data_IF_557406949079
#
_entry.id   IF_557406949079
#
_cell.length_a   1.000
_cell.length_b   1.000
_cell.length_c   1.000
_cell.angle_alpha   90.00
_cell.angle_beta   90.00
_cell.angle_gamma   90.00
#
_symmetry.space_group_name_H-M   'P 1'
#
loop_
_entity.id
_entity.type
_entity.pdbx_description
1 polymer ?
#
# COMPACT_ATOMS: atom_id res chain seq x y z
N UNK A 1 18.15 -12.35 -11.99
CA UNK A 1 17.45 -11.84 -13.27
C UNK A 1 16.87 -10.85 -13.49
N UNK A 2 17.89 -9.83 -14.06
CA UNK A 2 17.84 -8.62 -14.33
C UNK A 2 17.09 -8.33 -15.54
N UNK A 3 15.26 -8.18 -15.46
CA UNK A 3 14.83 -7.57 -16.51
C UNK A 3 15.45 -6.46 -17.57
N UNK A 4 15.97 -7.62 -18.63
CA UNK A 4 16.33 -6.73 -19.93
C UNK A 4 15.97 -5.32 -20.03
N UNK A 5 16.11 -3.90 -20.33
CA UNK A 5 15.47 -3.21 -20.83
C UNK A 5 14.73 -3.31 -22.15
N UNK A 6 13.36 -3.23 -21.67
CA UNK A 6 12.39 -3.56 -23.00
C UNK A 6 12.44 -2.42 -24.03
N UNK A 7 13.00 -1.57 -24.04
CA UNK A 7 13.61 -0.15 -24.57
C UNK A 7 14.81 0.56 -24.81
N UNK A 8 15.17 0.40 -26.40
CA UNK A 8 16.46 1.48 -26.51
C UNK A 8 15.92 2.66 -25.94
N UNK A 9 17.05 3.36 -25.65
CA UNK A 9 17.28 4.85 -25.06
C UNK A 9 16.61 5.94 -26.06
N UNK A 10 17.13 5.50 -27.14
CA UNK A 10 16.10 6.50 -28.25
C UNK A 10 14.63 5.76 -28.82
N UNK A 11 14.39 5.09 -28.60
CA UNK A 11 13.06 4.90 -28.75
C UNK A 11 12.10 5.64 -27.56
N UNK A 12 13.07 5.29 -26.25
CA UNK A 12 12.35 6.25 -25.01
C UNK A 12 12.90 7.84 -25.09
N UNK A 13 13.66 8.31 -25.74
CA UNK A 13 13.92 10.01 -26.14
C UNK A 13 12.78 9.91 -26.92
N UNK A 14 12.66 9.25 -28.02
CA UNK A 14 11.42 9.89 -28.82
C UNK A 14 10.19 9.96 -28.46
N UNK A 15 10.30 8.86 -27.24
CA UNK A 15 8.46 8.96 -27.08
C UNK A 15 8.18 9.94 -25.93
N UNK A 16 9.63 10.43 -25.27
CA UNK A 16 9.40 11.72 -24.17
C UNK A 16 9.48 12.73 -25.15
N UNK A 17 9.60 13.10 -26.53
CA UNK A 17 9.89 14.04 -27.43
C UNK A 17 8.37 14.31 -28.43
N UNK A 18 7.57 12.95 -27.98
CA UNK A 18 6.10 13.14 -28.72
C UNK A 18 5.27 13.09 -27.35
N UNK A 19 5.17 13.14 -26.37
CA UNK A 19 4.44 13.37 -25.36
C UNK A 19 4.73 14.79 -24.77
N UNK A 20 3.35 15.46 -24.84
CA UNK A 20 3.04 17.16 -25.07
C UNK A 20 3.25 17.35 -23.48
N UNK A 21 2.93 16.54 -22.48
CA UNK A 21 3.46 17.29 -20.78
C UNK A 21 4.83 16.80 -20.54
N UNK A 22 5.93 15.84 -21.24
CA UNK A 22 7.08 15.61 -21.28
C UNK A 22 8.07 16.70 -21.73
N UNK A 23 7.65 16.54 -23.01
CA UNK A 23 8.44 17.59 -23.85
C UNK A 23 8.86 19.18 -23.40
N UNK A 24 8.21 19.94 -23.33
CA UNK A 24 8.68 20.91 -22.84
C UNK A 24 9.78 21.00 -21.49
N UNK A 25 9.69 20.43 -20.66
CA UNK A 25 10.68 19.86 -19.74
C UNK A 25 11.62 19.85 -20.14
N UNK A 26 11.94 18.96 -21.15
CA UNK A 26 12.84 17.95 -21.61
C UNK A 26 13.49 18.97 -22.31
N UNK A 27 12.86 19.46 -23.40
CA UNK A 27 13.22 20.91 -24.43
C UNK A 27 14.20 22.04 -23.11
N UNK A 28 13.22 22.65 -22.44
CA UNK A 28 13.79 23.62 -21.39
C UNK A 28 15.35 22.83 -21.22
N UNK A 29 15.26 21.44 -20.40
CA UNK A 29 16.39 21.10 -19.41
C UNK A 29 17.63 20.75 -20.43
N UNK A 30 17.56 20.87 -21.66
CA UNK A 30 18.55 20.24 -23.07
C UNK A 30 18.83 21.83 -22.99
N UNK A 31 17.99 22.99 -23.09
CA UNK A 31 18.74 24.28 -23.85
C UNK A 31 18.95 25.22 -22.31
N UNK A 32 18.88 24.64 -20.70
CA UNK A 32 19.52 25.37 -19.73
C UNK A 32 19.33 24.65 -18.60
N UNK A 33 20.39 24.65 -17.53
CA UNK A 33 20.21 23.91 -16.73
C UNK A 33 19.42 25.04 -15.59
N UNK A 34 19.23 26.25 -15.29
CA UNK A 34 18.56 26.78 -14.77
C UNK A 34 16.97 26.19 -14.70
N UNK A 35 15.58 26.82 -13.62
CA UNK A 35 14.64 26.24 -13.40
C UNK A 35 14.11 27.18 -14.45
N UNK A 36 13.01 27.07 -15.20
CA UNK A 36 12.14 28.26 -15.80
C UNK A 36 11.41 28.50 -14.82
N UNK A 37 11.41 30.13 -14.99
CA UNK A 37 10.39 30.52 -14.53
C UNK A 37 9.20 30.46 -14.91
N UNK A 38 8.31 30.96 -13.29
CA UNK A 38 7.12 30.74 -13.29
C UNK A 38 6.00 31.55 -14.13
N UNK A 39 6.38 32.32 -15.24
CA UNK A 39 5.56 33.09 -16.02
C UNK A 39 5.66 32.26 -17.55
N UNK A 40 7.15 31.58 -17.83
CA UNK A 40 7.31 30.71 -19.07
C UNK A 40 6.52 29.48 -18.85
N UNK A 41 6.35 29.24 -17.74
CA UNK A 41 5.71 28.02 -17.32
C UNK A 41 3.77 27.66 -17.41
N UNK A 42 3.16 28.96 -16.58
CA UNK A 42 2.08 29.50 -16.40
C UNK A 42 1.16 28.73 -17.56
N UNK A 43 1.42 28.70 -19.02
CA UNK A 43 0.38 28.36 -20.23
C UNK A 43 0.69 26.84 -20.78
N UNK A 44 1.46 26.31 -19.44
CA UNK A 44 1.51 24.71 -19.56
C UNK A 44 0.60 24.04 -19.16
N UNK A 45 0.48 22.66 -19.75
CA UNK A 45 -0.21 21.79 -19.13
C UNK A 45 0.02 21.32 -17.32
N UNK A 46 -1.26 21.37 -16.62
CA UNK A 46 -1.02 20.96 -15.29
C UNK A 46 -0.16 19.55 -14.69
N UNK A 47 0.42 18.73 -15.88
CA UNK A 47 1.54 17.67 -15.49
C UNK A 47 2.12 18.37 -16.01
N UNK A 48 2.82 18.91 -16.97
CA UNK A 48 3.82 19.85 -17.31
C UNK A 48 4.48 20.54 -15.65
N UNK A 49 3.65 21.53 -15.32
CA UNK A 49 3.94 22.02 -13.80
C UNK A 49 4.14 21.60 -13.16
N UNK A 50 3.43 20.11 -12.45
CA UNK A 50 3.85 19.13 -11.55
C UNK A 50 5.17 18.46 -12.07
N UNK A 51 6.01 18.09 -13.51
CA UNK A 51 7.36 18.23 -13.41
C UNK A 51 8.46 19.22 -13.74
N UNK A 52 7.81 20.80 -13.98
CA UNK A 52 8.35 21.53 -13.17
C UNK A 52 8.69 22.13 -12.19
N UNK A 53 7.69 21.47 -11.25
CA UNK A 53 7.69 21.19 -9.85
C UNK A 53 8.81 20.28 -9.09
N UNK A 54 9.15 19.42 -9.70
CA UNK A 54 10.29 18.60 -9.94
C UNK A 54 11.28 18.78 -10.31
N UNK A 55 11.81 20.16 -10.66
CA UNK A 55 12.88 20.75 -11.86
C UNK A 55 14.05 20.02 -11.05
N UNK A 56 14.74 20.41 -9.95
CA UNK A 56 16.09 20.09 -9.14
C UNK A 56 16.27 18.38 -9.07
N UNK A 57 15.02 17.95 -8.90
CA UNK A 57 15.28 16.48 -8.95
C UNK A 57 15.31 15.80 -10.20
N UNK A 58 14.96 16.78 -11.52
CA UNK A 58 14.84 16.59 -12.78
C UNK A 58 16.24 16.23 -13.16
N UNK A 59 16.74 15.33 -14.14
CA UNK A 59 18.28 15.31 -14.71
C UNK A 59 18.15 14.51 -16.11
N UNK A 60 19.13 14.93 -16.79
CA UNK A 60 19.71 14.34 -18.28
C UNK A 60 20.04 12.94 -18.19
N UNK A 61 20.36 12.14 -18.90
CA UNK A 61 20.93 10.81 -19.19
C UNK A 61 20.97 10.40 -20.80
N UNK A 62 21.74 10.62 -21.79
CA UNK A 62 21.62 10.16 -22.80
C UNK A 62 20.54 10.75 -24.02
N UNK A 63 19.93 12.39 -23.14
CA UNK A 63 19.28 12.72 -24.23
C UNK A 63 17.71 12.45 -23.31
N UNK A 64 17.86 11.67 -22.24
CA UNK A 64 16.50 10.87 -21.95
C UNK A 64 16.36 12.15 -19.71
N UNK A 65 14.91 12.10 -19.34
CA UNK A 65 14.49 12.67 -18.49
C UNK A 65 14.53 11.53 -17.73
N UNK A 66 15.11 11.92 -16.58
CA UNK A 66 15.04 10.88 -15.48
C UNK A 66 14.93 11.48 -14.20
N UNK A 67 13.87 11.07 -13.32
CA UNK A 67 14.23 11.99 -11.80
C UNK A 67 14.96 11.19 -10.63
N UNK A 68 15.65 11.75 -10.21
CA UNK A 68 16.64 11.26 -9.10
C UNK A 68 15.57 11.45 -7.72
N UNK A 69 15.19 10.28 -6.80
CA UNK A 69 14.43 10.00 -5.90
C UNK A 69 15.45 9.60 -4.47
N UNK A 70 15.55 10.64 -3.52
CA UNK A 70 16.38 10.25 -2.34
C UNK A 70 15.38 10.04 -1.02
N UNK A 71 15.32 9.39 -0.28
CA UNK A 71 14.97 9.02 0.92
C UNK A 71 15.44 10.20 1.66
N UNK A 72 14.51 11.02 2.96
CA UNK A 72 14.36 11.83 3.92
C UNK A 72 15.99 11.68 4.63
N UNK A 73 16.08 10.13 4.76
CA UNK A 73 17.93 10.29 5.22
C UNK A 73 18.63 9.93 4.39
N UNK A 74 18.60 10.46 3.27
CA UNK A 74 19.72 10.15 2.27
C UNK A 74 20.13 8.55 2.14
N UNK A 75 19.59 8.03 2.49
CA UNK A 75 20.71 6.32 2.53
C UNK A 75 20.21 5.42 1.23
N UNK A 76 19.00 6.11 0.56
CA UNK A 76 18.44 5.23 -0.84
C UNK A 76 18.66 6.39 -2.09
N UNK A 77 19.25 6.49 -3.31
CA UNK A 77 19.15 7.08 -4.23
C UNK A 77 18.84 6.35 -5.11
N UNK A 78 17.72 6.80 -5.68
CA UNK A 78 17.19 5.67 -6.91
C UNK A 78 16.63 6.53 -8.28
N UNK A 79 17.07 6.09 -9.71
CA UNK A 79 17.10 6.95 -10.91
C UNK A 79 15.52 6.08 -11.48
N UNK A 80 14.71 7.37 -11.62
CA UNK A 80 13.01 7.14 -11.97
C UNK A 80 13.21 7.46 -13.17
N UNK A 81 13.19 6.81 -14.68
CA UNK A 81 12.90 7.23 -15.76
C UNK A 81 11.53 7.90 -15.87
N UNK A 82 11.54 9.26 -15.96
CA UNK A 82 9.92 9.72 -16.38
C UNK A 82 9.07 9.25 -17.71
N UNK A 83 8.26 8.48 -17.51
CA UNK A 83 7.54 7.55 -18.44
C UNK A 83 6.88 8.35 -19.35
N UNK A 84 6.64 7.96 -20.48
CA UNK A 84 5.69 8.41 -21.35
C UNK A 84 4.23 8.31 -21.23
N UNK A 85 3.36 8.32 -21.27
CA UNK A 85 1.99 8.43 -21.81
C UNK A 85 1.79 7.25 -22.18
N UNK A 86 2.03 7.67 -23.32
CA UNK A 86 1.80 6.72 -24.84
C UNK A 86 1.98 5.12 -24.26
N UNK A 87 2.92 4.51 -23.24
CA UNK A 87 3.47 3.30 -23.11
C UNK A 87 3.29 2.60 -22.00
N UNK A 88 2.12 3.56 -20.65
CA UNK A 88 2.22 3.23 -19.40
C UNK A 88 1.24 1.57 -19.16
N UNK A 89 0.85 1.41 -20.41
CA UNK A 89 0.10 0.47 -20.43
C UNK A 89 0.93 -0.89 -20.17
N UNK A 90 2.41 -1.21 -21.24
CA UNK A 90 3.01 -2.06 -21.42
C UNK A 90 3.78 -1.99 -20.15
N UNK A 91 4.33 -1.08 -19.34
CA UNK A 91 5.10 -0.85 -17.83
C UNK A 91 3.48 -1.86 -16.77
N UNK A 92 2.60 -1.38 -17.11
CA UNK A 92 1.60 -1.82 -16.30
C UNK A 92 1.47 -3.76 -16.40
N UNK A 93 0.90 -3.86 -17.52
CA UNK A 93 1.07 -5.61 -18.57
C UNK A 93 2.37 -5.90 -17.54
N UNK A 94 3.34 -5.40 -17.51
CA UNK A 94 4.79 -6.35 -17.47
C UNK A 94 5.13 -6.76 -16.10
N UNK A 95 4.32 -5.34 -15.26
CA UNK A 95 4.13 -5.75 -13.73
C UNK A 95 3.40 -6.02 -13.35
N UNK A 96 2.64 -6.66 -13.29
CA UNK A 96 0.84 -6.79 -12.91
C UNK A 96 0.58 -8.00 -13.32
N UNK A 97 0.30 -8.43 -14.57
CA UNK A 97 -0.43 -9.20 -15.48
C UNK A 97 0.39 -10.63 -15.89
N UNK A 98 1.53 -9.92 -15.67
CA UNK A 98 3.43 -10.88 -16.40
C UNK A 98 2.66 -12.28 -15.09
N UNK A 99 3.22 -13.08 -15.48
CA UNK A 99 3.76 -14.48 -14.23
C UNK A 99 4.68 -13.60 -13.19
N UNK A 100 5.70 -13.07 -13.36
CA UNK A 100 6.70 -12.41 -12.14
C UNK A 100 6.08 -11.35 -11.67
N UNK A 101 4.76 -10.63 -12.57
CA UNK A 101 4.10 -9.45 -11.39
C UNK A 101 2.55 -10.18 -10.79
N UNK A 102 2.48 -11.27 -11.24
CA UNK A 102 1.51 -12.35 -10.03
C UNK A 102 -0.11 -11.91 -9.58
N UNK A 103 -0.26 -11.07 -10.65
CA UNK A 103 -1.32 -10.06 -10.07
C UNK A 103 -1.44 -9.27 -8.66
N UNK A 104 -0.10 -9.10 -8.14
CA UNK A 104 -0.04 -8.39 -6.80
C UNK A 104 -0.93 -6.98 -6.35
N UNK A 105 -1.15 -7.18 -5.44
CA UNK A 105 -2.07 -5.99 -5.00
C UNK A 105 -1.52 -4.41 -5.24
N UNK A 106 -2.03 -3.53 -5.70
CA UNK A 106 -1.82 -2.25 -6.03
C UNK A 106 -0.78 -1.50 -5.05
N UNK A 107 -0.56 -2.23 -3.95
CA UNK A 107 0.83 -1.22 -2.77
C UNK A 107 2.07 -2.22 -3.78
N UNK A 108 2.03 -3.11 -3.72
CA UNK A 108 3.19 -4.14 -4.31
C UNK A 108 3.77 -3.81 -5.76
N UNK A 109 2.82 -3.89 -6.75
CA UNK A 109 2.78 -3.18 -7.91
C UNK A 109 3.24 -1.77 -8.07
N UNK A 110 2.27 -0.90 -7.47
CA UNK A 110 3.20 0.27 -7.43
C UNK A 110 5.00 0.38 -6.72
N UNK A 111 5.11 -0.21 -5.76
CA UNK A 111 6.56 -0.48 -5.04
C UNK A 111 7.28 -0.49 -5.97
N UNK A 112 7.26 -1.61 -7.18
CA UNK A 112 8.13 -2.31 -7.96
C UNK A 112 8.00 -1.53 -9.44
N UNK A 113 7.18 -0.84 -9.57
CA UNK A 113 7.07 0.37 -10.23
C UNK A 113 7.78 1.48 -10.13
N UNK A 114 7.68 2.24 -8.82
CA UNK A 114 8.71 3.37 -8.46
C UNK A 114 10.39 2.87 -8.33
N UNK A 115 10.68 1.46 -8.37
CA UNK A 115 11.85 1.62 -8.62
C UNK A 115 12.50 1.97 -9.42
N UNK A 116 11.93 1.90 -10.63
CA UNK A 116 12.21 2.31 -12.27
C UNK A 116 11.39 3.35 -12.63
N UNK A 117 10.29 3.63 -12.55
CA UNK A 117 9.43 4.49 -13.66
C UNK A 117 8.89 5.47 -12.51
N UNK A 118 8.46 6.60 -13.32
CA UNK A 118 7.80 8.12 -12.48
C UNK A 118 6.85 8.65 -13.43
N UNK A 119 5.99 8.77 -13.23
CA UNK A 119 4.85 9.83 -14.29
C UNK A 119 3.78 10.41 -13.48
N UNK A 120 3.29 11.60 -14.15
CA UNK A 120 2.11 11.82 -13.44
C UNK A 120 0.81 11.31 -13.18
N UNK A 121 0.22 11.05 -12.05
CA UNK A 121 -0.79 10.09 -11.41
C UNK A 121 -0.70 8.44 -11.51
N UNK A 122 0.44 8.17 -11.32
CA UNK A 122 1.18 6.80 -11.24
C UNK A 122 0.17 5.96 -10.42
N UNK A 123 0.03 6.34 -9.02
CA UNK A 123 -0.69 5.56 -8.08
C UNK A 123 -1.99 5.26 -8.12
N UNK A 124 -2.70 6.74 -9.04
CA UNK A 124 -4.24 6.32 -9.60
C UNK A 124 -4.12 5.62 -10.75
N UNK A 125 -3.44 5.41 -11.90
CA UNK A 125 -3.52 4.65 -12.77
C UNK A 125 -3.23 2.91 -12.24
N UNK A 126 -2.21 2.64 -11.62
CA UNK A 126 -1.58 1.78 -10.74
C UNK A 126 -2.82 0.67 -9.96
N UNK A 127 -3.85 1.91 -9.28
CA UNK A 127 -4.99 1.28 -8.69
C UNK A 127 -6.03 0.90 -10.06
N UNK A 128 -6.62 1.97 -10.38
CA UNK A 128 -7.01 1.56 -11.46
C UNK A 128 -7.08 0.23 -12.62
N UNK A 129 -6.01 0.15 -13.10
CA UNK A 129 -5.30 -1.09 -13.25
C UNK A 129 -5.53 -2.37 -12.60
N UNK A 130 -5.41 -2.49 -11.47
CA UNK A 130 -5.70 -3.68 -10.29
C UNK A 130 -6.52 -3.47 -10.24
N UNK A 131 -7.82 -2.78 -10.12
CA UNK A 131 -9.33 -2.86 -9.88
C UNK A 131 -10.14 -3.28 -11.58
N UNK A 132 -9.37 -2.73 -12.32
CA UNK A 132 -10.21 -3.43 -13.68
C UNK A 132 -9.84 -4.53 -14.18
N UNK A 133 -8.58 -5.28 -13.65
CA UNK A 133 -8.21 -6.80 -13.52
C UNK A 133 -8.98 -7.93 -13.41
N UNK A 134 -9.60 -8.44 -14.69
CA UNK A 134 -10.61 -9.52 -14.48
C UNK A 134 -9.73 -10.58 -13.50
N UNK A 135 -8.31 -11.47 -13.83
CA UNK A 135 -8.07 -12.10 -12.90
C UNK A 135 -8.18 -11.82 -11.36
N UNK A 136 -7.93 -10.38 -10.68
CA UNK A 136 -7.82 -9.98 -9.40
C UNK A 136 -9.40 -9.58 -9.33
N UNK A 137 -10.58 -9.63 -9.58
CA UNK A 137 -12.26 -9.31 -9.69
C UNK A 137 -12.19 -11.15 -9.44
N UNK A 138 -12.20 -12.17 -10.34
CA UNK A 138 -12.68 -13.36 -9.87
C UNK A 138 -12.09 -13.97 -8.97
N UNK A 139 -10.61 -13.54 -8.23
CA UNK A 139 -10.35 -14.39 -7.06
C UNK A 139 -10.94 -13.35 -5.77
N UNK A 140 -11.21 -11.97 -6.11
CA UNK A 140 -12.05 -11.25 -5.02
C UNK A 140 -13.44 -11.67 -4.28
N UNK A 141 -13.55 -12.54 -3.42
CA UNK A 141 -14.61 -12.92 -2.97
C UNK A 141 -15.47 -12.29 -2.45
N UNK A 142 -16.69 -11.72 -2.83
CA UNK A 142 -17.62 -10.94 -2.33
C UNK A 142 -17.91 -10.71 -0.80
N UNK A 143 -17.17 -9.62 -0.13
CA UNK A 143 -17.52 -9.37 0.72
C UNK A 143 -19.22 -9.10 1.47
N UNK A 144 -20.15 -10.02 1.67
CA UNK A 144 -20.92 -9.71 2.46
C UNK A 144 -20.72 -9.06 4.35
N UNK A 145 -22.49 -7.86 3.47
CA UNK A 145 -22.16 -7.41 5.32
C UNK A 145 -22.09 -7.57 6.60
N UNK A 146 -22.51 -8.90 6.47
CA UNK A 146 -21.86 -9.81 7.60
C UNK A 146 -20.71 -10.47 7.61
N UNK A 147 -19.71 -10.59 6.96
CA UNK A 147 -18.72 -11.00 7.27
C UNK A 147 -18.62 -12.85 6.97
N UNK A 148 -20.02 -13.05 6.98
CA UNK A 148 -20.17 -14.62 6.95
C UNK A 148 -20.19 -15.57 5.34
N UNK A 149 -19.12 -16.29 4.93
CA UNK A 149 -19.39 -17.11 3.64
C UNK A 149 -20.52 -17.47 3.37
N UNK A 150 -21.70 -17.70 2.20
CA UNK A 150 -22.11 -17.95 2.02
C UNK A 150 -22.39 -19.28 1.65
N UNK A 151 -21.33 -19.85 2.53
CA UNK A 151 -21.72 -21.41 2.63
C UNK A 151 -21.87 -21.97 4.22
N UNK A 152 -23.06 -22.54 4.82
CA UNK A 152 -23.05 -22.77 5.99
C UNK A 152 -22.56 -23.37 6.88
N UNK A 153 -21.08 -24.29 5.75
CA UNK A 153 -19.59 -25.16 6.28
C UNK A 153 -18.81 -24.25 6.15
N UNK A 154 -17.91 -24.17 7.66
CA UNK A 154 -16.66 -23.64 7.84
C UNK A 154 -15.67 -24.00 7.51
N UNK A 155 -14.59 -23.68 7.05
CA UNK A 155 -13.60 -24.09 6.20
C UNK A 155 -12.79 -25.29 6.82
N UNK A 156 -12.85 -25.53 7.91
CA UNK A 156 -12.08 -26.82 8.01
C UNK A 156 -13.30 -27.86 7.88
N UNK A 157 -14.95 -27.77 7.45
CA UNK A 157 -15.53 -28.97 7.22
C UNK A 157 -15.64 -29.45 5.70
N UNK A 158 -15.15 -28.26 4.82
CA UNK A 158 -14.60 -28.27 3.48
C UNK A 158 -13.55 -29.21 2.92
N UNK A 159 -12.55 -29.64 4.61
CA UNK A 159 -11.24 -29.86 3.97
C UNK A 159 -11.35 -31.98 4.63
N UNK A 160 -12.46 -32.21 5.17
CA UNK A 160 -12.52 -33.14 5.56
C UNK A 160 -13.17 -34.20 4.25
N UNK A 161 -13.47 -33.58 3.38
CA UNK A 161 -14.47 -34.45 2.56
C UNK A 161 -14.12 -34.50 0.88
N UNK A 162 -12.49 -33.79 0.51
CA UNK A 162 -11.78 -33.54 -0.49
C UNK A 162 -10.84 -33.50 -0.36
N UNK A 163 -10.26 -34.33 0.06
CA UNK A 163 -8.85 -34.74 0.45
C UNK A 163 -8.32 -35.62 -0.87
N UNK A 164 -7.52 -35.49 -2.37
CA UNK A 164 -7.06 -35.65 -3.29
C UNK A 164 -6.63 -37.22 -2.47
N UNK A 165 -7.02 -38.52 -3.52
CA UNK A 165 -6.61 -39.79 -3.14
C UNK A 165 -4.91 -39.55 -3.83
N UNK A 166 -4.08 -40.39 -3.13
CA UNK A 166 -2.81 -40.10 -3.39
C UNK A 166 -2.78 -41.54 -4.27
N UNK A 167 -1.64 -41.10 -5.25
CA UNK A 167 -1.32 -42.48 -6.06
C UNK A 167 -1.15 -44.02 -5.18
N UNK A 168 -0.91 -43.70 -3.77
CA UNK A 168 -0.56 -44.92 -3.12
C UNK A 168 -2.24 -45.34 -2.64
N UNK A 169 -3.33 -44.74 -2.63
CA UNK A 169 -4.32 -44.91 -1.91
C UNK A 169 -4.97 -45.71 -3.20
N UNK A 170 -5.10 -45.49 -4.09
CA UNK A 170 -5.11 -46.08 -5.80
C UNK A 170 -4.69 -47.62 -5.89
N UNK A 171 -3.48 -47.56 -5.48
CA UNK A 171 -2.59 -48.63 -5.32
C UNK A 171 -2.84 -49.84 -4.28
N UNK A 172 -2.84 -49.42 -3.12
CA UNK A 172 -2.63 -50.13 -1.79
C UNK A 172 -3.76 -50.18 -1.25
N UNK A 173 -5.26 -49.23 -0.97
CA UNK A 173 -6.31 -49.32 -1.17
C UNK A 173 -6.47 -48.73 0.27
N UNK A 174 -7.51 -47.82 1.12
CA UNK A 174 -7.29 -47.06 2.36
C UNK A 174 -7.32 -48.13 3.02
N UNK A 175 -6.31 -48.32 4.52
CA UNK A 175 -6.35 -49.03 5.25
C UNK A 175 -7.79 -49.24 5.88
N UNK A 176 -8.62 -49.99 6.58
CA UNK A 176 -9.37 -49.67 7.36
C UNK A 176 -9.45 -49.35 8.73
N UNK A 177 -10.13 -48.43 9.73
CA UNK A 177 -9.66 -48.12 10.76
C UNK A 177 -9.20 -49.45 11.63
N UNK A 178 -7.75 -49.05 11.37
CA UNK A 178 -6.79 -50.32 12.57
C UNK A 178 -6.58 -49.62 13.75
N UNK A 179 -6.51 -50.14 15.03
CA UNK A 179 -6.30 -49.70 16.11
C UNK A 179 -5.73 -48.56 16.86
N UNK A 180 -5.51 -47.37 17.28
CA UNK A 180 -4.99 -46.18 17.39
C UNK A 180 -3.64 -46.64 18.29
N UNK A 181 -2.27 -46.26 16.97
CA UNK A 181 -0.88 -46.45 17.52
C UNK A 181 -0.92 -45.25 18.19
N UNK A 182 -0.28 -45.23 19.32
CA UNK A 182 0.22 -44.38 20.42
C UNK A 182 0.80 -43.10 19.85
N UNK A 183 1.98 -43.58 18.82
CA UNK A 183 2.46 -42.48 17.98
C UNK A 183 1.43 -41.13 17.07
N UNK A 184 0.39 -41.64 16.59
CA UNK A 184 -1.06 -41.03 15.98
C UNK A 184 -1.79 -40.02 17.55
N UNK A 185 -2.12 -40.30 18.32
CA UNK A 185 -2.12 -39.96 19.59
C UNK A 185 -1.17 -38.65 19.62
N UNK A 186 0.10 -39.25 20.02
CA UNK A 186 0.95 -37.89 20.24
C UNK A 186 1.22 -37.20 19.20
N UNK A 187 0.98 -37.47 18.17
CA UNK A 187 1.52 -36.31 17.20
C UNK A 187 0.09 -35.23 16.96
N UNK A 188 -0.93 -35.75 17.37
CA UNK A 188 -2.42 -35.34 17.15
C UNK A 188 -2.32 -34.09 18.38
N UNK A 189 -1.66 -34.93 19.91
CA UNK A 189 -1.61 -33.98 21.31
C UNK A 189 -0.63 -33.07 21.09
N UNK A 190 0.30 -33.15 20.25
CA UNK A 190 1.52 -32.15 19.91
C UNK A 190 1.16 -31.12 18.62
N UNK A 191 0.23 -31.26 17.84
CA UNK A 191 -0.41 -29.91 17.07
C UNK A 191 -1.60 -29.60 17.92
N UNK A 192 -2.79 -30.04 18.77
CA UNK A 192 -3.51 -29.28 19.57
C UNK A 192 -2.80 -28.16 20.36
N UNK A 193 -1.32 -28.72 21.15
CA UNK A 193 -0.91 -27.93 21.90
C UNK A 193 0.08 -26.82 21.21
N UNK A 194 0.26 -26.93 19.96
CA UNK A 194 1.13 -25.61 19.31
C UNK A 194 0.17 -24.69 18.96
N UNK A 195 -1.32 -25.39 18.64
CA UNK A 195 -2.33 -24.40 18.21
C UNK A 195 -2.84 -23.71 19.60
N UNK A 196 -2.92 -24.18 20.64
CA UNK A 196 -3.06 -23.34 21.84
C UNK A 196 -2.39 -22.57 21.91
N UNK A 197 -0.95 -22.60 22.31
CA UNK A 197 0.01 -21.58 22.45
C UNK A 197 0.00 -20.72 21.25
N UNK A 198 -0.33 -20.65 20.69
CA UNK A 198 -0.07 -19.71 18.78
C UNK A 198 -1.97 -19.13 19.56
N UNK A 199 -2.81 -19.19 20.19
CA UNK A 199 -3.94 -18.60 20.48
C UNK A 199 -3.74 -18.35 21.71
N UNK A 200 -2.87 -18.19 22.70
CA UNK A 200 -2.40 -17.74 23.83
C UNK A 200 -1.51 -16.52 23.42
N UNK A 201 -0.58 -16.62 23.16
CA UNK A 201 0.14 -15.53 21.62
C UNK A 201 -0.82 -14.94 21.25
N UNK A 202 -1.38 -14.61 20.09
CA UNK A 202 -2.29 -14.00 20.03
C UNK A 202 -3.41 -12.88 21.44
N UNK A 203 -3.74 -14.17 21.82
CA UNK A 203 -4.46 -12.72 23.39
C UNK A 203 -3.73 -12.60 24.14
N UNK A 204 -2.13 -12.51 24.26
CA UNK A 204 -1.31 -11.62 25.17
C UNK A 204 -0.66 -10.94 24.39
N UNK A 205 -0.73 -10.68 22.98
CA UNK A 205 -0.35 -9.80 22.22
C UNK A 205 -1.37 -8.61 22.56
N UNK A 206 -2.79 -8.82 22.20
CA UNK A 206 -3.83 -8.23 22.84
C UNK A 206 -3.71 -7.48 23.77
N UNK A 207 -3.29 -7.96 24.69
CA UNK A 207 -3.23 -7.54 26.72
C UNK A 207 -2.39 -6.63 26.11
N UNK A 208 -1.17 -7.10 25.46
CA UNK A 208 0.49 -6.00 25.59
C UNK A 208 0.02 -4.64 24.92
N UNK A 209 -0.56 -4.63 23.72
CA UNK A 209 -1.28 -3.36 23.27
C UNK A 209 -2.26 -2.94 24.02
N UNK A 210 -3.02 -3.34 24.97
CA UNK A 210 -4.04 -2.61 25.47
C UNK A 210 -3.30 -1.80 26.61
N UNK A 211 -1.84 -2.53 27.39
CA UNK A 211 -1.31 -2.15 28.31
C UNK A 211 -0.47 -0.80 28.39
N UNK A 212 -0.01 -1.26 26.74
CA UNK A 212 0.77 -0.08 26.26
C UNK A 212 0.20 1.48 25.73
N UNK A 213 -1.20 1.31 25.44
CA UNK A 213 -1.63 2.11 25.26
C UNK A 213 -2.41 2.88 26.76
N UNK A 214 -3.03 2.22 27.27
CA UNK A 214 -3.12 2.45 28.94
C UNK A 214 -1.78 2.82 29.53
N UNK A 215 -0.54 2.24 28.84
CA UNK A 215 0.77 3.61 30.21
C UNK A 215 0.63 4.64 29.82
N UNK A 216 0.05 5.02 28.68
CA UNK A 216 0.71 6.50 28.04
C UNK A 216 -0.68 7.56 28.75
N UNK A 217 -1.88 6.64 29.28
CA UNK A 217 -3.32 7.45 29.77
C UNK A 217 -2.62 8.32 31.24
N UNK A 218 -2.46 9.53 31.16
CA UNK A 218 -2.87 10.17 32.45
C UNK A 218 -4.00 10.36 32.64
N UNK A 219 -4.23 10.12 33.93
CA UNK A 219 -5.37 10.12 35.25
C UNK A 219 -5.64 11.40 35.35
N UNK A 220 -6.93 12.36 34.29
CA UNK A 220 -7.23 13.52 34.69
C UNK A 220 -8.16 13.51 35.30
N UNK A 221 -8.34 13.63 36.79
CA UNK A 221 -9.70 13.18 37.23
C UNK A 221 -10.38 14.96 37.09
N UNK A 222 -11.25 15.18 36.43
CA UNK A 222 -12.47 16.60 35.96
C UNK A 222 -13.45 16.25 36.88
N UNK A 223 -13.27 17.14 38.03
CA UNK A 223 -14.53 17.04 39.04
C UNK A 223 -16.02 18.57 37.93
N UNK A 224 -17.22 17.48 38.62
CA UNK A 224 -18.40 18.65 38.13
C UNK A 224 -18.19 19.53 38.65
N UNK A 225 -18.17 20.59 37.74
CA UNK A 225 -17.80 22.82 38.35
C UNK A 225 -16.42 23.17 37.80
N UNK A 226 -15.39 22.33 37.38
CA UNK A 226 -14.01 22.22 37.29
C UNK A 226 -13.82 23.13 35.76
N UNK A 227 -12.92 24.05 35.60
CA UNK A 227 -12.75 24.64 34.16
C UNK A 227 -11.94 24.00 33.60
N UNK A 228 -12.20 23.72 32.16
CA UNK A 228 -11.05 22.64 31.18
C UNK A 228 -11.65 23.56 30.29
N UNK A 229 -10.21 22.85 29.36
CA UNK A 229 -9.85 23.57 27.80
C UNK A 229 -9.71 22.36 27.22
N UNK A 230 -10.75 22.58 25.84
CA UNK A 230 -11.35 21.26 24.80
C UNK A 230 -10.24 21.64 23.33
N UNK A 231 -9.37 20.73 23.65
CA UNK A 231 -8.14 20.74 22.43
C UNK A 231 -8.83 19.65 21.61
N UNK A 232 -9.57 20.11 20.25
CA UNK A 232 -9.92 19.66 18.78
C UNK A 232 -8.85 19.35 18.06
N UNK A 233 -8.96 18.29 17.97
CA UNK A 233 -7.33 18.06 16.87
C UNK A 233 -7.60 17.87 15.56
N UNK A 234 -9.06 18.09 15.34
CA UNK A 234 -9.44 17.93 14.06
C UNK A 234 -9.90 19.02 13.35
N UNK A 235 -8.95 19.95 12.30
CA UNK A 235 -8.97 20.84 11.45
C UNK A 235 -10.18 21.48 10.95
N UNK A 236 -10.66 22.75 10.99
CA UNK A 236 -11.58 23.00 10.43
C UNK A 236 -11.11 23.59 9.39
N UNK A 237 -11.70 22.80 7.79
CA UNK A 237 -11.30 23.53 6.36
C UNK A 237 -11.99 25.01 6.61
N UNK A 238 -10.74 26.09 5.84
CA UNK A 238 -11.02 27.00 5.77
C UNK A 238 -10.16 27.71 5.94
N UNK A 239 -9.87 29.51 5.56
CA UNK A 239 -8.84 30.12 5.62
C UNK A 239 -8.45 30.40 6.90
N UNK A 240 -7.24 30.48 7.61
CA UNK A 240 -6.62 30.30 8.78
C UNK A 240 -6.48 31.48 9.26
N UNK A 241 -6.97 32.22 10.24
CA UNK A 241 -6.12 33.27 10.83
C UNK A 241 -5.01 32.28 11.89
N UNK A 242 -4.09 33.01 12.89
CA UNK A 242 -3.02 33.12 12.67
C UNK A 242 -2.64 32.38 13.96
N UNK A 243 -1.38 31.95 14.68
CA UNK A 243 -0.86 31.03 15.02
C UNK A 243 -1.16 31.08 16.83
N UNK A 244 -1.42 29.74 17.26
CA UNK A 244 -1.34 29.58 18.53
C UNK A 244 -3.18 29.99 18.68
N UNK A 245 -4.21 29.23 19.22
CA UNK A 245 -4.79 28.54 20.11
C UNK A 245 -5.42 26.77 19.69
N UNK A 246 -4.62 25.64 19.30
CA UNK A 246 -5.08 24.48 19.50
C UNK A 246 -6.07 24.22 20.46
N UNK A 247 -6.82 24.80 21.35
CA UNK A 247 -7.96 24.93 22.21
C UNK A 247 -8.45 25.83 22.76
N UNK A 248 -9.81 25.08 22.46
CA UNK A 248 -10.74 26.18 22.56
C UNK A 248 -11.73 25.80 24.08
N UNK A 249 -11.71 27.38 24.58
CA UNK A 249 -11.99 27.13 26.60
C UNK A 249 -12.26 28.61 26.99
N UNK A 250 -12.56 28.51 28.20
CA UNK A 250 -12.62 27.35 29.47
C UNK A 250 -14.23 27.09 29.46
N UNK A 251 -14.35 26.18 29.13
CA UNK A 251 -15.99 25.44 29.27
C UNK A 251 -15.58 24.59 31.00
N UNK A 252 -17.01 24.92 31.31
CA UNK A 252 -17.58 24.04 32.77
C UNK A 252 -17.53 22.58 32.68
N UNK A 253 -17.31 21.69 33.64
CA UNK A 253 -17.60 20.29 33.44
C UNK A 253 -19.07 19.84 33.97
N UNK A 254 -20.07 19.80 33.33
CA UNK A 254 -21.38 19.62 33.61
C UNK A 254 -21.71 18.20 34.45
N UNK A 255 -21.18 17.54 33.59
CA UNK A 255 -21.44 15.92 34.09
C UNK A 255 -20.20 14.74 33.53
N UNK A 256 -20.17 13.75 34.36
CA UNK A 256 -19.25 12.67 33.99
C UNK A 256 -19.86 11.36 33.79
N UNK A 257 -19.65 11.35 32.40
CA UNK A 257 -20.70 9.86 31.84
C UNK A 257 -19.38 8.80 31.99
N UNK A 258 -18.20 8.70 31.71
CA UNK A 258 -17.82 7.37 32.12
C UNK A 258 -16.44 7.55 33.01
N UNK A 259 -15.94 6.57 33.66
CA UNK A 259 -14.38 6.61 34.02
C UNK A 259 -13.58 5.94 33.54
N UNK A 260 -13.49 5.82 32.02
CA UNK A 260 -12.58 5.74 31.23
C UNK A 260 -11.56 6.50 30.98
N UNK A 261 -10.61 6.21 31.31
CA UNK A 261 -8.99 7.22 30.97
C UNK A 261 -8.96 6.90 29.46
#
# INVERSE_FOLDING_TARGET
>A
MTTENTWSVSEIQKAQLEDPDIRPILEKKIKSADRPSRQEIAQESPTTKRYWALWDSLHLKDGVLYRKWENDDGSSCRWQLIFPKSRIQEVLQGTHDSASGGHFGVMKTLSRIRERFYWDNLPADVEKWCRECQICRARKRPKTEDGKSVTRWTSAEKLSDRMPRFPCDILFGRPGPSSPNDDFNKLESRLESVQTSDRERVKLFKVRKRTHYDSGATDHHFKKGGLVWVCNPKQRRGPRPKPWQKCDGPYSVVKKLNNVV
#
